data_IF_401769625071
#
_entry.id   IF_401769625071
#
_cell.length_a   1.000
_cell.length_b   1.000
_cell.length_c   1.000
_cell.angle_alpha   90.00
_cell.angle_beta   90.00
_cell.angle_gamma   90.00
#
_symmetry.space_group_name_H-M   'P 1'
#
loop_
_entity.id
_entity.type
_entity.pdbx_description
1 polymer ?
#
# COMPACT_ATOMS: atom_id res chain seq x y z
N UNK A 1 3.51 7.28 14.37
CA UNK A 1 4.32 6.23 13.69
C UNK A 1 3.72 5.01 14.06
N UNK A 2 3.70 3.55 13.88
CA UNK A 2 2.57 2.43 13.78
C UNK A 2 3.77 1.58 14.01
N UNK A 3 4.14 1.09 15.25
CA UNK A 3 4.57 -0.40 15.25
C UNK A 3 6.04 -0.03 15.30
N UNK A 4 6.61 1.03 15.05
CA UNK A 4 7.71 1.46 14.94
C UNK A 4 8.34 1.94 13.61
N UNK A 5 7.22 1.64 12.68
CA UNK A 5 7.18 2.06 11.51
C UNK A 5 6.90 3.55 10.96
N UNK A 6 7.30 4.50 10.38
CA UNK A 6 7.22 5.78 10.46
C UNK A 6 6.25 6.21 9.00
N UNK A 7 5.16 6.48 9.45
CA UNK A 7 3.80 6.63 8.62
C UNK A 7 3.70 8.62 8.54
N UNK A 8 3.82 9.02 7.33
CA UNK A 8 3.68 9.98 7.27
C UNK A 8 2.11 10.80 8.17
N UNK A 9 2.40 11.71 8.24
CA UNK A 9 1.23 12.68 8.86
C UNK A 9 -0.07 13.19 8.01
N UNK A 10 -1.28 12.86 8.22
CA UNK A 10 -2.13 12.96 7.61
C UNK A 10 -2.21 14.54 7.25
N UNK A 11 -2.92 14.55 5.88
CA UNK A 11 -3.01 16.12 5.15
C UNK A 11 -4.75 16.08 5.04
N UNK A 12 -4.73 17.46 5.53
CA UNK A 12 -6.33 18.03 5.50
C UNK A 12 -6.79 18.12 4.03
N UNK A 13 -8.09 17.28 3.69
CA UNK A 13 -8.84 17.51 2.14
C UNK A 13 -10.47 18.40 2.65
N UNK A 14 -10.26 19.12 1.88
CA UNK A 14 -11.71 19.86 1.67
C UNK A 14 -12.63 18.96 0.70
N UNK A 15 -13.33 18.42 1.43
CA UNK A 15 -14.94 18.17 0.01
C UNK A 15 -15.82 18.69 0.18
N UNK A 16 -16.70 17.79 -0.36
CA UNK A 16 -18.51 18.15 0.03
C UNK A 16 -19.31 17.93 1.34
N UNK A 17 -18.37 16.94 1.94
CA UNK A 17 -18.74 16.51 2.70
C UNK A 17 -18.20 17.32 4.21
N UNK A 18 -17.28 18.14 3.91
CA UNK A 18 -16.32 18.81 5.21
C UNK A 18 -14.87 18.73 4.66
N UNK A 19 -14.10 18.72 5.91
CA UNK A 19 -12.30 19.12 5.55
C UNK A 19 -12.52 17.31 6.78
N UNK A 20 -11.25 16.70 6.29
CA UNK A 20 -10.66 15.48 6.37
C UNK A 20 -9.50 15.37 6.49
N UNK A 21 -8.90 14.94 7.38
CA UNK A 21 -7.91 14.73 7.93
C UNK A 21 -7.94 13.33 6.82
N UNK A 22 -6.59 13.36 5.89
CA UNK A 22 -6.06 12.24 5.02
C UNK A 22 -4.99 11.70 5.21
N UNK A 23 -4.57 10.23 6.09
CA UNK A 23 -3.26 9.69 6.07
C UNK A 23 -2.85 9.02 4.70
N UNK A 24 -1.61 8.73 4.87
CA UNK A 24 -1.35 7.15 3.53
C UNK A 24 -2.43 6.62 3.22
N UNK A 25 -2.46 6.06 2.31
CA UNK A 25 -3.52 4.83 1.99
C UNK A 25 -3.17 3.65 2.32
N UNK A 26 -3.50 2.66 3.35
CA UNK A 26 -2.48 1.78 3.59
C UNK A 26 -3.84 0.71 3.95
N UNK A 27 -3.77 -0.43 2.77
CA UNK A 27 -4.42 -1.72 2.96
C UNK A 27 -3.35 -2.76 3.43
N UNK A 28 -3.89 -3.57 4.75
CA UNK A 28 -3.24 -4.68 4.52
C UNK A 28 -4.41 -5.94 4.87
N UNK A 29 -4.43 -7.00 3.89
CA UNK A 29 -5.32 -7.72 3.46
C UNK A 29 -5.46 -8.67 4.81
N UNK A 30 -6.31 -9.76 4.99
CA UNK A 30 -5.97 -10.39 6.22
C UNK A 30 -5.28 -11.46 5.94
N UNK A 31 -5.17 -12.26 4.70
CA UNK A 31 -4.26 -12.54 4.51
C UNK A 31 -2.93 -12.44 4.71
N UNK A 32 -2.64 -11.29 4.74
CA UNK A 32 -1.07 -10.89 5.28
C UNK A 32 -0.96 -10.60 6.83
N UNK A 33 -2.08 -9.61 7.50
CA UNK A 33 -1.82 -9.74 8.99
C UNK A 33 -3.26 -9.68 9.61
N UNK A 34 -4.35 -10.36 9.95
CA UNK A 34 -5.15 -10.32 10.80
C UNK A 34 -5.21 -9.52 11.94
N UNK A 35 -4.20 -9.44 12.53
CA UNK A 35 -4.21 -8.97 13.62
C UNK A 35 -2.73 -7.89 14.04
N UNK A 36 -2.10 -7.23 14.97
CA UNK A 36 -1.40 -6.28 15.58
C UNK A 36 -0.07 -7.69 15.65
N UNK A 37 -0.47 -8.93 16.24
CA UNK A 37 0.75 -9.51 16.85
C UNK A 37 1.30 -10.22 15.65
N UNK A 38 0.40 -10.76 14.04
CA UNK A 38 1.11 -10.90 13.19
C UNK A 38 1.81 -9.67 12.31
N UNK A 39 0.93 -8.47 12.04
CA UNK A 39 1.87 -7.31 11.61
C UNK A 39 3.14 -7.47 12.00
N UNK A 40 3.51 -7.63 13.66
CA UNK A 40 4.78 -6.71 13.97
C UNK A 40 6.12 -8.21 14.23
N UNK A 41 5.63 -9.31 13.77
CA UNK A 41 6.01 -10.07 13.44
C UNK A 41 6.88 -10.35 11.64
N UNK A 42 6.02 -9.37 10.53
CA UNK A 42 5.76 -9.28 9.77
C UNK A 42 6.70 -8.29 8.97
N UNK A 43 7.05 -7.71 10.14
CA UNK A 43 7.81 -5.65 10.07
C UNK A 43 8.94 -6.04 10.95
N UNK A 44 9.99 -7.50 9.78
CA UNK A 44 10.93 -7.23 10.50
C UNK A 44 11.98 -6.25 11.15
N UNK A 45 12.24 -5.38 10.73
CA UNK A 45 12.59 -4.03 10.82
C UNK A 45 11.90 -2.44 10.33
N UNK A 46 10.45 -2.45 11.78
CA UNK A 46 9.93 -1.03 11.57
C UNK A 46 10.67 0.00 11.32
N UNK A 47 11.55 0.15 12.07
CA UNK A 47 12.24 1.50 11.99
C UNK A 47 12.97 1.57 10.76
N UNK A 48 13.03 0.76 9.62
CA UNK A 48 13.19 1.13 8.47
C UNK A 48 12.16 0.80 7.65
N UNK A 49 10.92 1.39 7.94
CA UNK A 49 9.57 1.01 6.88
C UNK A 49 9.13 2.25 7.38
N UNK A 50 9.10 2.99 6.17
CA UNK A 50 8.63 4.63 5.72
C UNK A 50 7.22 4.67 4.81
N UNK A 51 6.49 5.03 4.90
CA UNK A 51 5.63 5.46 3.67
C UNK A 51 4.99 7.23 4.33
N UNK A 52 5.29 7.61 2.66
CA UNK A 52 5.21 8.86 2.83
C UNK A 52 3.38 9.41 2.87
N UNK A 53 3.46 10.12 3.42
CA UNK A 53 1.95 11.06 3.43
C UNK A 53 0.76 10.30 2.23
N UNK A 54 1.39 10.98 0.97
CA UNK A 54 0.46 10.98 -0.18
C UNK A 54 0.54 9.35 -0.84
N UNK A 55 1.10 8.81 0.27
CA UNK A 55 1.17 6.80 -0.70
C UNK A 55 -0.04 6.19 -0.66
N UNK A 56 -0.11 5.48 -1.14
CA UNK A 56 -1.00 4.27 -1.12
C UNK A 56 -0.20 2.60 -0.81
N UNK A 57 0.00 1.86 -0.34
CA UNK A 57 0.30 1.07 0.35
C UNK A 57 -0.81 -0.39 0.19
N UNK A 58 -0.75 -1.35 -0.63
CA UNK A 58 -2.10 -2.87 -0.35
C UNK A 58 -0.81 -4.00 -0.38
N UNK A 59 -1.17 -4.71 0.39
CA UNK A 59 -0.01 -6.22 1.11
C UNK A 59 -0.96 -7.28 1.46
N UNK A 60 -0.96 -8.20 0.30
CA UNK A 60 -1.95 -9.34 0.65
C UNK A 60 -0.99 -10.91 0.54
N UNK A 61 -1.11 -11.40 0.83
CA UNK A 61 -0.54 -13.18 1.22
C UNK A 61 0.11 -13.13 2.61
N UNK A 62 -0.01 -14.48 3.08
CA UNK A 62 0.48 -14.95 4.80
C UNK A 62 2.06 -15.24 4.37
N UNK A 63 2.69 -15.52 3.12
CA UNK A 63 4.39 -15.43 3.59
C UNK A 63 5.16 -14.56 3.50
N UNK A 64 4.29 -12.76 3.21
CA UNK A 64 5.00 -11.90 3.02
C UNK A 64 5.50 -11.42 4.12
N UNK A 65 6.71 -10.95 4.02
CA UNK A 65 7.62 -9.83 5.36
C UNK A 65 8.21 -9.28 4.70
N UNK A 66 8.31 -7.85 5.59
CA UNK A 66 8.88 -6.61 4.83
C UNK A 66 10.16 -6.10 5.75
N UNK A 67 11.46 -6.16 5.46
CA UNK A 67 12.15 -5.32 6.65
C UNK A 67 12.75 -4.09 6.26
N UNK A 68 12.63 -3.73 4.72
CA UNK A 68 13.19 -2.17 4.60
C UNK A 68 12.02 -1.98 3.30
N UNK A 69 11.48 -1.01 3.80
CA UNK A 69 10.78 -0.16 2.95
C UNK A 69 10.75 1.42 2.73
N UNK A 70 11.10 2.27 1.58
CA UNK A 70 10.99 3.67 1.43
C UNK A 70 9.70 3.85 0.44
N UNK A 71 8.53 4.30 0.45
CA UNK A 71 7.55 4.18 -0.46
C UNK A 71 7.05 5.68 0.02
N UNK A 72 7.00 6.35 -1.26
CA UNK A 72 6.28 7.66 -2.36
C UNK A 72 5.92 7.56 -2.90
N UNK A 73 4.51 7.03 -3.04
CA UNK A 73 3.94 6.98 -4.42
C UNK A 73 2.93 5.75 -4.07
N UNK A 74 2.82 4.78 -5.28
CA UNK A 74 1.88 3.81 -4.83
C UNK A 74 2.76 2.47 -4.92
N UNK A 75 2.04 1.54 -4.23
CA UNK A 75 3.06 0.40 -4.18
C UNK A 75 1.85 -1.38 -3.62
N UNK A 76 1.70 -1.91 -4.82
CA UNK A 76 0.61 -3.60 -4.36
C UNK A 76 1.76 -4.39 -4.68
N UNK A 77 1.70 -5.00 -3.43
CA UNK A 77 2.54 -6.45 -3.10
C UNK A 77 1.45 -7.90 -2.89
N UNK A 78 1.53 -8.56 -3.39
CA UNK A 78 0.87 -9.85 -4.10
C UNK A 78 1.11 -10.89 -3.83
N UNK A 79 1.36 -11.76 -2.44
CA UNK A 79 1.62 -13.10 -2.91
C UNK A 79 0.55 -14.15 -2.98
N UNK A 80 0.52 -15.26 -3.50
CA UNK A 80 -0.48 -16.43 -3.67
C UNK A 80 -0.03 -17.04 -2.58
N UNK A 81 -1.03 -17.93 -2.17
CA UNK A 81 -0.93 -19.21 -1.06
C UNK A 81 0.51 -19.70 -2.04
N UNK A 82 1.31 -20.39 -0.39
CA UNK A 82 2.39 -21.21 -0.82
C UNK A 82 4.19 -20.52 -1.61
N UNK A 83 3.18 -19.51 -1.40
CA UNK A 83 4.92 -18.28 -1.64
C UNK A 83 5.27 -17.20 -0.43
N UNK A 84 6.74 -17.63 0.07
CA UNK A 84 6.92 -16.98 0.91
C UNK A 84 7.80 -15.63 0.43
N UNK A 85 7.80 -14.56 0.53
CA UNK A 85 8.36 -13.24 -0.21
C UNK A 85 9.14 -12.44 1.19
N UNK A 86 9.83 -12.35 0.96
CA UNK A 86 10.58 -11.61 1.88
C UNK A 86 11.53 -10.37 1.23
N UNK A 87 10.65 -8.85 1.61
CA UNK A 87 10.98 -7.91 0.95
C UNK A 87 12.41 -7.44 2.00
N UNK A 88 13.33 -7.43 1.21
CA UNK A 88 14.71 -7.06 2.25
C UNK A 88 14.90 -5.79 1.90
N UNK A 89 14.63 -4.79 0.74
CA UNK A 89 14.59 -3.91 0.80
C UNK A 89 14.19 -3.29 -0.69
N UNK A 90 13.12 -2.34 -0.54
CA UNK A 90 12.28 -1.86 -1.77
C UNK A 90 12.37 -0.47 -1.78
N UNK A 91 12.36 0.55 -2.60
CA UNK A 91 12.62 2.13 -2.78
C UNK A 91 11.50 2.07 -4.02
N UNK A 92 10.64 2.85 -3.80
CA UNK A 92 9.31 2.98 -4.63
C UNK A 92 8.78 4.67 -4.65
N UNK A 93 9.43 5.20 -6.14
CA UNK A 93 9.01 6.52 -6.15
C UNK A 93 8.27 7.11 -7.23
N UNK A 94 7.47 6.83 -7.37
CA UNK A 94 5.95 7.02 -8.31
C UNK A 94 5.31 8.00 -8.24
N UNK A 95 4.54 8.31 -9.31
CA UNK A 95 3.42 9.67 -9.31
C UNK A 95 2.55 8.82 -8.62
N UNK A 96 2.14 7.52 -7.89
CA UNK A 96 0.86 7.14 -6.63
C UNK A 96 -0.46 7.08 -6.95
N UNK A 97 -1.23 7.72 -6.82
CA UNK A 97 -2.91 8.07 -6.75
C UNK A 97 -3.13 8.90 -5.67
N UNK A 98 -3.82 10.09 -6.03
CA UNK A 98 -4.36 11.19 -5.86
C UNK A 98 -6.01 10.81 -5.70
N UNK A 99 -6.29 11.95 -4.56
CA UNK A 99 -8.13 11.79 -4.32
C UNK A 99 -7.86 13.46 -4.60
N UNK A 100 -9.41 13.10 -6.15
CA UNK A 100 -9.32 14.11 -7.05
C UNK A 100 -10.59 14.20 -6.43
N UNK A 101 -11.04 16.03 -6.45
CA UNK A 101 -12.62 16.36 -6.26
C UNK A 101 -13.30 15.97 -7.63
N UNK A 102 -14.53 15.85 -7.70
CA UNK A 102 -15.85 15.19 -8.37
C UNK A 102 -15.79 16.95 -8.70
N UNK A 103 -15.97 16.75 -10.89
CA UNK A 103 -16.31 17.93 -11.20
C UNK A 103 -17.76 17.84 -11.12
N UNK A 104 -18.13 19.26 -11.17
CA UNK A 104 -20.30 19.12 -11.25
C UNK A 104 -20.74 18.19 -11.75
N UNK A 105 -20.46 17.67 -12.92
CA UNK A 105 -20.92 16.87 -13.85
C UNK A 105 -20.47 15.31 -13.27
N UNK A 106 -19.64 15.18 -12.74
CA UNK A 106 -18.97 13.63 -11.54
C UNK A 106 -20.17 13.26 -10.85
N UNK A 107 -20.51 14.96 -10.01
CA UNK A 107 -21.60 15.01 -8.79
C UNK A 107 -22.71 15.17 -9.37
N UNK A 108 -23.12 14.93 -10.32
CA UNK A 108 -24.63 15.32 -10.82
C UNK A 108 -25.12 13.75 -10.81
N UNK A 109 -23.97 13.22 -11.88
CA UNK A 109 -24.99 11.92 -12.69
C UNK A 109 -23.14 11.03 -13.06
N UNK A 110 -22.53 11.39 -13.04
CA UNK A 110 -21.62 10.85 -13.90
C UNK A 110 -20.44 10.47 -13.13
N UNK A 111 -20.46 9.90 -11.99
CA UNK A 111 -19.89 9.01 -10.80
C UNK A 111 -20.47 8.46 -9.93
N UNK A 112 -19.97 7.31 -9.37
CA UNK A 112 -20.67 6.62 -8.68
C UNK A 112 -21.20 6.51 -7.55
N UNK A 113 -22.25 6.10 -7.24
CA UNK A 113 -23.05 7.16 -5.71
C UNK A 113 -22.40 7.05 -5.05
N UNK A 114 -21.43 5.95 -4.34
CA UNK A 114 -20.60 5.83 -2.99
C UNK A 114 -19.40 7.34 -3.74
N UNK A 115 -19.24 7.52 -4.76
CA UNK A 115 -17.88 8.69 -4.88
C UNK A 115 -18.70 9.66 -4.92
N UNK A 116 -19.58 10.38 -5.09
CA UNK A 116 -21.10 11.43 -5.18
C UNK A 116 -21.36 12.00 -3.60
N UNK A 117 -21.49 10.85 -2.66
CA UNK A 117 -21.71 10.89 -1.20
C UNK A 117 -20.46 11.26 -0.53
N UNK A 118 -19.13 10.91 -1.13
CA UNK A 118 -18.12 11.84 -0.38
C UNK A 118 -17.12 13.08 -0.68
N UNK A 119 -17.85 13.01 -2.41
CA UNK A 119 -17.20 14.00 -3.07
C UNK A 119 -16.11 14.50 -3.97
N UNK A 120 -15.17 13.37 -3.68
CA UNK A 120 -14.15 12.87 -4.97
C UNK A 120 -14.11 11.49 -5.01
N UNK A 121 -12.93 10.93 -6.20
CA UNK A 121 -12.38 9.62 -6.76
C UNK A 121 -11.03 9.34 -6.68
N UNK A 122 -10.59 8.60 -6.87
CA UNK A 122 -8.80 7.70 -6.89
C UNK A 122 -8.65 7.91 -8.28
N UNK A 123 -7.87 8.90 -8.28
CA UNK A 123 -6.78 8.60 -9.34
C UNK A 123 -5.82 8.08 -9.36
N UNK A 124 -5.58 6.84 -10.05
CA UNK A 124 -4.59 6.10 -10.79
C UNK A 124 -3.65 6.25 -11.44
N UNK A 125 -2.68 7.30 -10.87
CA UNK A 125 -1.63 7.50 -11.95
C UNK A 125 -0.39 6.60 -12.44
N UNK A 126 -0.06 5.90 -11.06
CA UNK A 126 0.99 4.86 -11.51
C UNK A 126 1.02 3.86 -10.38
N UNK A 127 1.77 2.49 -10.57
CA UNK A 127 1.33 1.65 -9.58
C UNK A 127 2.49 0.89 -9.71
N UNK A 128 3.88 0.51 -8.55
CA UNK A 128 4.29 -0.40 -8.18
C UNK A 128 3.64 -1.64 -8.36
N UNK A 129 3.82 -2.64 -8.71
CA UNK A 129 3.17 -4.07 -8.51
C UNK A 129 3.62 -5.02 -8.70
N UNK A 130 4.01 -5.80 -7.98
CA UNK A 130 4.62 -6.87 -7.18
C UNK A 130 3.46 -8.29 -7.00
N UNK A 131 3.77 -8.91 -8.18
CA UNK A 131 2.50 -10.46 -8.40
C UNK A 131 3.68 -11.42 -8.08
N UNK A 132 3.34 -12.15 -7.29
CA UNK A 132 3.90 -13.73 -7.04
C UNK A 132 3.04 -14.80 -6.72
N UNK A 133 2.72 -15.44 -8.15
CA UNK A 133 1.68 -16.78 -7.98
C UNK A 133 2.44 -17.59 -7.74
N UNK A 134 3.21 -18.18 -8.15
CA UNK A 134 3.92 -19.56 -7.86
C UNK A 134 4.70 -19.97 -6.86
N UNK A 135 4.46 -21.15 -5.69
CA UNK A 135 4.69 -21.40 -4.77
C UNK A 135 6.17 -21.78 -4.65
N UNK A 136 7.10 -21.34 -3.58
CA UNK A 136 8.42 -21.06 -3.59
C UNK A 136 9.09 -19.74 -2.11
N UNK A 137 10.25 -19.90 -2.38
CA UNK A 137 10.62 -19.07 -1.83
C UNK A 137 10.97 -17.53 -2.45
N UNK A 138 11.25 -16.33 -2.43
CA UNK A 138 11.39 -15.24 -2.81
C UNK A 138 12.01 -14.39 -2.52
N UNK A 139 12.74 -13.57 -2.14
CA UNK A 139 13.92 -12.35 -1.66
C UNK A 139 13.28 -10.91 -2.97
N UNK A 140 12.68 -10.10 -2.60
CA UNK A 140 12.53 -8.86 -3.17
C UNK A 140 13.64 -7.54 -2.59
N UNK A 141 14.73 -7.02 -3.43
CA UNK A 141 16.30 -6.06 -3.24
C UNK A 141 16.03 -5.65 -4.39
N UNK A 142 15.71 -4.29 -3.73
CA UNK A 142 15.67 -3.15 -4.62
C UNK A 142 14.92 -3.27 -6.46
N UNK A 143 13.95 -3.86 -6.26
CA UNK A 143 13.04 -4.00 -7.11
C UNK A 143 13.37 -5.72 -8.14
N UNK A 144 14.01 -5.87 -7.16
CA UNK A 144 14.56 -7.00 -8.08
C UNK A 144 14.34 -8.34 -7.12
N UNK A 145 13.45 -9.31 -7.93
CA UNK A 145 12.48 -10.36 -7.33
C UNK A 145 12.97 -11.82 -7.61
N UNK A 146 14.07 -12.48 -6.65
CA UNK A 146 14.35 -13.51 -7.29
C UNK A 146 13.87 -14.50 -6.12
N UNK A 147 14.26 -15.77 -6.71
CA UNK A 147 13.70 -16.84 -6.13
C UNK A 147 14.48 -18.00 -5.30
N UNK A 148 14.67 -18.19 -4.10
CA UNK A 148 15.82 -18.77 -3.32
C UNK A 148 15.32 -20.68 -2.90
N UNK A 149 14.63 -20.53 -3.41
CA UNK A 149 14.49 -22.49 -2.85
C UNK A 149 15.62 -22.81 -3.81
N UNK A 150 15.67 -23.86 -3.65
CA UNK A 150 16.70 -25.06 -4.77
C UNK A 150 15.59 -25.46 -5.72
N UNK A 151 16.43 -25.90 -6.74
CA UNK A 151 15.23 -26.68 -8.24
C UNK A 151 14.87 -27.84 -7.31
#
# INVERSE_FOLDING_TARGET
>A
ELLGARVGSPREHAWRGGAQAMPPAVVLWPSFAPCFTELRRKLRSPASVRVATGSSLEVSGEGVCISELDLDGALAIHAAQGVTLHVVRLVVHNRGHEFVPLSEEEQASGAPEASRLRGYRLARHETKVFEVREPGSYELTDGVLVRTDPP
#
